data_IF_417953281529
#
_entry.id   IF_417953281529
#
_cell.length_a   1.000
_cell.length_b   1.000
_cell.length_c   1.000
_cell.angle_alpha   90.00
_cell.angle_beta   90.00
_cell.angle_gamma   90.00
#
_symmetry.space_group_name_H-M   'P 1'
#
loop_
_entity.id
_entity.type
_entity.pdbx_description
1 polymer ?
#
# COMPACT_ATOMS: atom_id res chain seq x y z
N UNK A 1 -5.61 -18.97 7.40
CA UNK A 1 -6.08 -20.19 7.27
C UNK A 1 -5.36 -20.87 7.86
N UNK A 2 -3.64 -21.09 7.59
CA UNK A 2 -2.55 -21.43 7.98
C UNK A 2 -2.63 -21.72 9.91
N UNK A 3 -2.68 -20.57 10.25
CA UNK A 3 -2.50 -20.15 11.80
C UNK A 3 -3.46 -20.69 12.27
N UNK A 4 -5.13 -20.66 11.72
CA UNK A 4 -6.05 -21.57 12.81
C UNK A 4 -5.74 -23.31 12.47
N UNK A 5 -4.85 -23.70 11.76
CA UNK A 5 -4.76 -25.27 11.50
C UNK A 5 -3.84 -25.86 12.56
N UNK A 6 -2.92 -24.57 12.80
CA UNK A 6 -1.47 -24.59 13.77
C UNK A 6 -2.09 -25.25 15.07
N UNK A 7 -2.83 -23.91 15.48
CA UNK A 7 -3.79 -23.38 16.55
C UNK A 7 -4.64 -24.84 16.55
N UNK A 8 -5.33 -25.38 15.55
CA UNK A 8 -5.92 -26.67 16.31
C UNK A 8 -5.65 -27.77 16.31
N UNK A 9 -4.05 -27.91 15.63
CA UNK A 9 -3.45 -29.07 16.09
C UNK A 9 -2.50 -29.24 17.35
N UNK A 10 -2.31 -27.85 17.45
CA UNK A 10 -1.79 -27.42 19.29
C UNK A 10 -2.69 -27.90 19.83
N UNK A 11 -3.94 -27.72 20.06
CA UNK A 11 -5.08 -28.61 20.92
C UNK A 11 -4.95 -29.53 21.27
N UNK A 12 -4.13 -30.72 20.35
CA UNK A 12 -3.63 -32.20 20.56
C UNK A 12 -2.95 -32.21 21.56
N UNK A 13 -2.52 -33.23 22.93
CA UNK A 13 -2.00 -33.41 23.33
C UNK A 13 -0.44 -33.94 22.47
N UNK A 14 0.06 -33.63 23.32
CA UNK A 14 2.14 -34.13 23.31
C UNK A 14 2.48 -35.18 24.08
N UNK A 15 3.30 -35.82 23.70
CA UNK A 15 4.01 -37.08 24.62
C UNK A 15 4.89 -36.84 24.29
N UNK A 16 5.76 -36.87 25.38
CA UNK A 16 7.16 -36.42 25.31
C UNK A 16 7.70 -38.01 26.05
N UNK A 17 8.52 -38.54 25.41
CA UNK A 17 9.31 -40.14 25.97
C UNK A 17 10.81 -39.82 26.30
N UNK A 18 11.38 -39.83 27.38
CA UNK A 18 12.73 -39.11 27.67
C UNK A 18 13.18 -40.79 27.90
N UNK A 19 14.27 -41.04 27.11
CA UNK A 19 15.35 -42.64 27.64
C UNK A 19 16.87 -41.74 27.68
N UNK A 20 16.92 -42.27 29.00
CA UNK A 20 18.25 -42.14 29.63
C UNK A 20 18.82 -43.35 30.17
N UNK A 21 20.38 -42.88 29.73
CA UNK A 21 20.97 -44.01 30.54
C UNK A 21 22.04 -43.65 31.40
N UNK A 22 22.29 -44.02 32.68
CA UNK A 22 23.30 -43.76 33.35
C UNK A 22 24.45 -44.45 33.97
N UNK A 23 25.81 -44.06 33.52
CA UNK A 23 26.53 -44.97 34.62
C UNK A 23 27.50 -44.61 35.66
N UNK A 24 27.07 -44.97 36.49
CA UNK A 24 28.37 -44.39 38.14
C UNK A 24 29.13 -45.19 37.97
N UNK A 25 30.30 -45.05 38.31
CA UNK A 25 31.23 -45.29 38.90
C UNK A 25 31.74 -45.98 40.10
N UNK A 26 32.23 -46.96 40.12
CA UNK A 26 32.38 -47.23 41.72
C UNK A 26 33.47 -46.23 42.50
N UNK A 27 32.54 -45.64 43.80
CA UNK A 27 33.02 -45.57 44.58
C UNK A 27 33.76 -46.41 45.62
N UNK A 28 35.12 -46.17 46.18
CA UNK A 28 36.16 -46.65 47.10
C UNK A 28 36.54 -46.00 48.33
N UNK A 29 35.57 -45.45 48.66
CA UNK A 29 35.60 -45.10 49.73
C UNK A 29 35.51 -46.07 51.43
N UNK A 30 36.00 -45.44 52.44
CA UNK A 30 36.18 -46.13 53.72
C UNK A 30 34.54 -46.22 54.73
N UNK A 31 33.98 -45.16 54.10
CA UNK A 31 32.73 -44.48 54.88
C UNK A 31 31.30 -44.67 54.07
N UNK A 32 31.39 -44.84 52.86
CA UNK A 32 30.19 -45.42 51.72
C UNK A 32 30.64 -45.95 50.83
N UNK A 33 31.39 -47.48 50.83
CA UNK A 33 31.22 -47.68 49.82
C UNK A 33 30.51 -47.85 48.14
N UNK A 34 30.47 -47.66 46.87
CA UNK A 34 29.02 -47.81 45.94
C UNK A 34 29.59 -48.63 45.13
N UNK A 35 28.94 -49.45 44.63
CA UNK A 35 29.34 -50.66 43.69
C UNK A 35 29.21 -49.69 42.26
N UNK A 36 29.70 -50.63 41.14
CA UNK A 36 29.62 -49.48 39.59
C UNK A 36 27.94 -50.33 39.17
N UNK A 37 27.22 -49.19 38.66
CA UNK A 37 26.32 -49.84 38.39
C UNK A 37 25.75 -48.50 37.03
N UNK A 38 25.04 -49.59 36.51
CA UNK A 38 24.79 -48.78 35.39
C UNK A 38 23.05 -48.84 35.31
N UNK A 39 22.55 -47.93 35.27
CA UNK A 39 20.83 -47.71 34.73
C UNK A 39 19.83 -47.08 33.62
N UNK A 40 18.97 -47.64 33.39
CA UNK A 40 18.27 -47.12 32.36
C UNK A 40 17.40 -46.24 32.82
N UNK A 41 17.11 -45.27 32.38
CA UNK A 41 15.38 -44.37 32.83
C UNK A 41 14.61 -44.15 31.63
N UNK A 42 13.62 -44.42 31.78
CA UNK A 42 11.90 -44.23 31.60
C UNK A 42 11.34 -43.72 31.31
N UNK A 43 11.41 -42.23 30.53
CA UNK A 43 10.18 -41.09 31.43
C UNK A 43 9.13 -41.11 30.29
N UNK A 44 7.91 -40.90 30.73
CA UNK A 44 6.68 -40.55 29.63
C UNK A 44 5.74 -39.13 30.68
N UNK A 45 6.68 -38.21 29.83
CA UNK A 45 6.08 -36.94 30.28
C UNK A 45 4.47 -36.55 29.52
N UNK A 46 2.83 -36.57 30.02
CA UNK A 46 1.92 -35.84 29.24
C UNK A 46 1.65 -34.97 29.97
N UNK A 47 1.64 -33.51 29.61
CA UNK A 47 0.93 -32.44 29.61
C UNK A 47 -0.32 -32.26 29.64
N UNK A 48 -1.34 -32.31 30.89
CA UNK A 48 -2.60 -32.05 31.19
C UNK A 48 -3.14 -30.99 30.80
N UNK A 49 -3.50 -30.77 29.67
CA UNK A 49 -4.22 -29.09 29.73
C UNK A 49 -5.98 -29.43 30.20
N UNK A 50 -5.28 -29.13 31.55
CA UNK A 50 -7.24 -29.58 32.10
C UNK A 50 -8.37 -27.77 31.90
N UNK A 51 -7.47 -26.82 31.43
CA UNK A 51 -8.32 -25.84 31.51
C UNK A 51 -8.38 -25.83 30.10
N UNK A 52 -9.91 -25.33 29.84
CA UNK A 52 -10.14 -25.42 27.92
C UNK A 52 -9.72 -25.70 27.15
N UNK A 53 -8.64 -26.66 26.62
CA UNK A 53 -8.12 -27.42 25.97
C UNK A 53 -7.85 -26.38 24.31
N UNK A 54 -7.44 -25.51 24.84
CA UNK A 54 -7.12 -24.06 23.78
C UNK A 54 -8.06 -23.64 23.50
N UNK A 55 -9.17 -23.93 23.52
CA UNK A 55 -10.15 -22.87 23.02
C UNK A 55 -9.72 -21.58 22.38
N UNK A 56 -9.91 -20.89 23.25
CA UNK A 56 -9.26 -19.62 23.48
C UNK A 56 -8.26 -19.08 22.45
N UNK A 57 -7.32 -20.20 22.14
CA UNK A 57 -6.06 -19.91 21.25
C UNK A 57 -6.30 -19.89 20.00
N UNK A 58 -7.63 -20.89 19.21
CA UNK A 58 -7.80 -21.42 18.45
C UNK A 58 -9.37 -20.42 17.78
N UNK A 59 -9.57 -19.81 18.88
CA UNK A 59 -10.88 -18.43 18.56
C UNK A 59 -9.97 -17.49 18.19
N UNK A 60 -8.84 -16.93 19.31
CA UNK A 60 -8.27 -15.70 18.94
C UNK A 60 -7.66 -15.63 17.50
N UNK A 61 -7.12 -17.09 16.84
CA UNK A 61 -6.52 -16.95 15.75
C UNK A 61 -7.52 -16.94 14.57
N UNK A 62 -8.78 -17.72 14.82
CA UNK A 62 -9.73 -17.28 13.70
C UNK A 62 -10.27 -15.88 13.66
N UNK A 63 -10.03 -15.15 15.08
CA UNK A 63 -10.53 -13.56 14.83
C UNK A 63 -9.33 -12.90 13.89
N UNK A 64 -7.93 -13.43 14.23
CA UNK A 64 -7.16 -12.90 13.68
C UNK A 64 -7.29 -13.32 11.78
N UNK A 65 -7.83 -14.65 11.73
CA UNK A 65 -8.11 -14.58 10.29
C UNK A 65 -8.98 -13.62 9.53
N UNK A 66 -10.21 -13.31 10.28
CA UNK A 66 -11.19 -12.73 9.93
C UNK A 66 -10.72 -11.18 9.75
N UNK A 67 -9.76 -10.83 10.79
CA UNK A 67 -9.28 -9.50 10.65
C UNK A 67 -8.36 -8.89 9.97
N UNK A 68 -7.42 -9.99 8.98
CA UNK A 68 -6.99 -10.03 8.00
C UNK A 68 -7.45 -10.19 6.78
N UNK A 69 -8.79 -11.03 6.53
CA UNK A 69 -9.26 -11.10 5.76
C UNK A 69 -10.01 -9.25 5.32
N UNK A 70 -10.96 -9.10 6.52
CA UNK A 70 -11.37 -7.79 6.31
C UNK A 70 -10.43 -6.16 6.05
N UNK A 71 -8.93 -6.31 6.79
CA UNK A 71 -7.81 -5.69 6.15
C UNK A 71 -7.62 -5.66 4.66
N UNK A 72 -7.60 -6.77 4.43
CA UNK A 72 -7.30 -7.18 2.70
C UNK A 72 -8.52 -6.67 1.75
N UNK A 73 -9.26 -7.08 2.14
CA UNK A 73 -10.82 -6.12 1.76
C UNK A 73 -10.77 -4.38 1.38
N UNK A 74 -10.39 -4.03 2.55
CA UNK A 74 -10.32 -2.58 2.77
C UNK A 74 -9.23 -2.45 2.23
N UNK A 75 -8.04 -3.07 1.77
CA UNK A 75 -6.66 -2.69 1.27
C UNK A 75 -7.51 -2.92 0.00
N UNK A 76 -7.89 -3.78 -0.98
CA UNK A 76 -8.46 -3.49 -1.99
C UNK A 76 -9.10 -2.63 -2.39
N UNK A 77 -10.35 -1.84 -1.31
CA UNK A 77 -11.42 -1.08 -2.09
C UNK A 77 -10.52 0.44 -1.90
N UNK A 78 -9.49 0.44 -1.13
CA UNK A 78 -8.68 1.84 -1.48
C UNK A 78 -8.10 1.85 -2.51
N UNK A 79 -7.11 0.95 -2.85
CA UNK A 79 -6.47 0.77 -4.01
C UNK A 79 -7.58 1.06 -5.39
N UNK A 80 -8.75 0.43 -5.49
CA UNK A 80 -9.33 0.81 -6.19
C UNK A 80 -10.25 1.86 -6.49
N UNK A 81 -10.30 2.76 -5.32
CA UNK A 81 -10.63 3.95 -5.05
C UNK A 81 -9.85 4.89 -5.29
N UNK A 82 -8.41 4.83 -5.20
CA UNK A 82 -7.57 5.34 -5.79
C UNK A 82 -6.95 5.91 -6.86
N UNK A 83 -7.13 4.15 -7.29
CA UNK A 83 -6.98 4.25 -9.06
C UNK A 83 -7.94 5.38 -9.95
N UNK A 84 -9.60 4.91 -9.13
CA UNK A 84 -10.60 6.00 -10.01
C UNK A 84 -10.61 7.21 -9.67
N UNK A 85 -9.85 7.42 -8.80
CA UNK A 85 -10.21 8.83 -8.61
C UNK A 85 -8.57 9.88 -9.85
N UNK A 86 -7.50 9.11 -9.65
CA UNK A 86 -6.33 9.46 -10.45
C UNK A 86 -6.78 8.96 -11.65
N UNK A 87 -7.76 8.19 -12.29
CA UNK A 87 -7.87 8.19 -13.64
C UNK A 87 -9.22 9.25 -13.92
N UNK A 88 -10.21 9.96 -12.98
CA UNK A 88 -10.88 10.97 -13.18
C UNK A 88 -10.26 12.33 -13.05
N UNK A 89 -9.26 12.60 -12.28
CA UNK A 89 -8.36 13.46 -12.64
C UNK A 89 -8.05 13.83 -14.23
N UNK A 90 -7.58 12.67 -14.36
CA UNK A 90 -6.23 12.47 -15.66
C UNK A 90 -7.22 12.85 -16.72
N UNK A 91 -8.43 12.23 -16.65
CA UNK A 91 -9.44 12.06 -17.87
C UNK A 91 -9.87 13.66 -17.97
N UNK A 92 -10.08 14.56 -16.89
CA UNK A 92 -10.41 15.83 -16.64
C UNK A 92 -9.65 16.83 -16.97
N UNK A 93 -8.36 16.59 -17.27
CA UNK A 93 -7.36 17.38 -17.44
C UNK A 93 -6.89 17.03 -19.01
N UNK A 94 -6.86 16.26 -19.68
CA UNK A 94 -6.86 15.66 -20.52
C UNK A 94 -8.31 16.42 -21.70
N UNK A 95 -9.26 16.68 -21.36
CA UNK A 95 -10.21 17.84 -21.65
C UNK A 95 -9.84 18.96 -21.64
N UNK A 96 -9.25 19.55 -20.21
CA UNK A 96 -9.07 20.75 -20.49
C UNK A 96 -7.50 21.13 -21.09
N UNK A 97 -6.60 20.28 -21.21
CA UNK A 97 -5.55 20.13 -22.59
C UNK A 97 -6.22 20.62 -23.69
N UNK A 98 -7.27 19.91 -24.07
CA UNK A 98 -7.90 19.59 -25.56
C UNK A 98 -8.74 21.10 -26.02
N UNK A 99 -9.34 22.01 -24.70
CA UNK A 99 -9.78 23.18 -25.09
C UNK A 99 -8.83 24.25 -25.47
N UNK A 100 -7.43 23.95 -24.68
CA UNK A 100 -6.33 25.26 -25.02
C UNK A 100 -6.04 24.67 -26.35
N UNK A 101 -5.90 23.83 -27.05
CA UNK A 101 -5.38 23.14 -28.20
C UNK A 101 -6.67 23.45 -29.31
N UNK A 102 -7.94 23.33 -28.41
CA UNK A 102 -8.72 23.73 -29.54
C UNK A 102 -8.78 25.32 -29.94
N UNK A 103 -7.66 26.27 -30.16
CA UNK A 103 -8.09 27.52 -30.21
C UNK A 103 -7.86 28.58 -29.20
N UNK A 104 -8.26 28.16 -27.94
CA UNK A 104 -8.36 29.08 -27.21
C UNK A 104 -7.31 29.74 -26.84
N UNK A 105 -5.90 29.32 -26.94
CA UNK A 105 -4.46 30.17 -27.16
C UNK A 105 -4.41 31.34 -28.30
N UNK A 106 -5.02 30.32 -29.54
CA UNK A 106 -5.13 31.43 -30.74
C UNK A 106 -5.77 32.54 -30.39
N UNK A 107 -6.62 31.54 -29.93
CA UNK A 107 -8.12 33.28 -29.88
C UNK A 107 -7.51 34.60 -28.82
N UNK A 108 -7.28 34.41 -27.74
CA UNK A 108 -6.44 35.01 -27.11
C UNK A 108 -5.14 35.74 -27.81
N UNK A 109 -4.08 35.11 -28.41
CA UNK A 109 -3.36 35.94 -29.26
C UNK A 109 -3.87 37.03 -30.23
N UNK A 110 -5.04 36.51 -30.98
CA UNK A 110 -5.98 37.05 -31.62
C UNK A 110 -6.55 38.39 -31.07
N UNK A 111 -7.12 38.39 -29.81
CA UNK A 111 -7.74 39.39 -29.43
C UNK A 111 -6.28 40.84 -29.20
N UNK A 112 -4.91 40.13 -29.37
CA UNK A 112 -4.35 40.92 -28.36
C UNK A 112 -3.75 41.90 -29.88
N UNK A 113 -3.93 40.57 -31.32
CA UNK A 113 -3.31 41.48 -32.37
C UNK A 113 -4.51 42.16 -32.51
N UNK A 114 -5.98 42.14 -32.69
CA UNK A 114 -6.67 43.22 -32.89
C UNK A 114 -6.81 44.59 -31.58
N UNK A 115 -6.55 44.48 -30.80
CA UNK A 115 -6.44 45.37 -29.66
C UNK A 115 -5.05 46.45 -30.37
N UNK A 116 -3.88 45.85 -30.61
CA UNK A 116 -2.56 46.42 -31.12
C UNK A 116 -2.92 47.22 -32.39
N UNK A 117 -3.92 46.72 -33.21
CA UNK A 117 -4.22 47.05 -34.58
C UNK A 117 -5.14 48.63 -34.73
N UNK A 118 -6.49 48.34 -33.50
CA UNK A 118 -7.24 49.54 -32.94
C UNK A 118 -6.44 50.72 -32.08
N UNK A 119 -5.50 50.20 -31.47
CA UNK A 119 -4.38 51.37 -30.97
C UNK A 119 -3.93 52.53 -31.94
N UNK A 120 -3.16 51.72 -32.99
CA UNK A 120 -2.69 52.25 -33.96
C UNK A 120 -3.29 53.19 -34.82
N UNK A 121 -4.81 52.69 -35.11
CA UNK A 121 -5.89 53.46 -35.53
C UNK A 121 -6.17 54.71 -34.32
N UNK A 122 -5.83 55.03 -33.65
CA UNK A 122 -6.63 55.56 -31.95
C UNK A 122 -7.93 55.62 -31.65
N UNK A 123 -8.75 54.13 -32.02
CA UNK A 123 -10.25 53.57 -32.12
C UNK A 123 -9.74 53.13 -30.18
N UNK A 124 -9.06 52.56 -30.13
CA UNK A 124 -8.77 52.66 -28.62
C UNK A 124 -7.52 52.74 -27.56
N UNK A 125 -7.59 52.54 -26.25
CA UNK A 125 -6.36 53.10 -25.56
C UNK A 125 -5.46 52.49 -25.03
N UNK A 126 -4.31 52.37 -24.72
CA UNK A 126 -3.07 51.64 -24.69
C UNK A 126 -3.46 50.47 -23.19
N UNK A 127 -4.15 51.54 -22.10
CA UNK A 127 -4.74 50.65 -21.28
C UNK A 127 -5.60 49.20 -21.54
N UNK A 128 -6.56 49.33 -22.91
CA UNK A 128 -7.22 48.24 -23.18
C UNK A 128 -6.25 46.84 -23.47
N UNK A 129 -4.99 47.69 -24.44
CA UNK A 129 -4.18 46.79 -25.08
C UNK A 129 -3.30 46.05 -24.29
N UNK A 130 -3.02 46.74 -23.34
CA UNK A 130 -2.04 46.31 -21.92
C UNK A 130 -2.70 44.98 -21.15
N UNK A 131 -4.32 45.23 -20.77
CA UNK A 131 -5.23 44.19 -20.55
C UNK A 131 -5.45 43.43 -21.52
N UNK A 132 -5.22 43.58 -22.30
CA UNK A 132 -5.43 42.57 -23.71
C UNK A 132 -3.87 41.48 -23.36
N UNK A 133 -3.11 42.22 -23.41
CA UNK A 133 -1.71 41.38 -23.36
C UNK A 133 -1.58 40.67 -21.68
N UNK A 134 -2.13 41.30 -20.84
CA UNK A 134 -2.09 40.35 -19.55
C UNK A 134 -3.20 39.12 -19.58
N UNK A 135 -3.97 39.50 -20.11
CA UNK A 135 -4.93 38.28 -20.01
C UNK A 135 -4.70 37.05 -21.13
N UNK A 136 -4.11 37.66 -21.95
CA UNK A 136 -3.14 36.19 -22.90
C UNK A 136 -2.51 35.46 -22.59
N UNK A 137 -1.17 36.38 -21.38
CA UNK A 137 -0.36 35.73 -20.69
C UNK A 137 -0.55 34.83 -19.35
N UNK A 138 -1.68 35.62 -18.89
CA UNK A 138 -2.86 34.82 -17.94
C UNK A 138 -3.35 33.29 -18.19
N UNK A 139 -3.81 33.29 -19.45
CA UNK A 139 -4.36 32.49 -20.23
C UNK A 139 -2.88 31.15 -20.85
N UNK A 140 -2.31 31.91 -21.08
CA UNK A 140 -0.66 31.32 -21.42
C UNK A 140 0.03 30.32 -20.29
N UNK A 141 -0.15 31.04 -19.02
CA UNK A 141 0.51 30.49 -17.83
C UNK A 141 -0.31 29.15 -16.91
N UNK A 142 -1.74 29.26 -17.27
CA UNK A 142 -2.89 28.37 -16.88
C UNK A 142 -2.41 27.65 -18.10
N UNK A 143 -2.05 27.75 -19.29
CA UNK A 143 -2.05 26.29 -20.35
C UNK A 143 -1.17 25.80 -20.00
N UNK A 144 0.17 26.36 -19.43
CA UNK A 144 1.60 25.51 -18.66
C UNK A 144 1.46 24.89 -17.57
N UNK A 145 0.51 25.21 -16.62
CA UNK A 145 0.20 24.68 -15.67
C UNK A 145 -0.41 23.55 -15.53
N UNK A 146 -1.79 23.59 -16.14
CA UNK A 146 -2.51 22.19 -17.12
C UNK A 146 -1.61 21.27 -17.67
N UNK A 147 -0.68 21.31 -18.16
CA UNK A 147 0.18 20.64 -19.51
C UNK A 147 0.98 20.06 -18.11
N UNK A 148 1.17 20.45 -16.98
CA UNK A 148 2.13 20.19 -16.08
C UNK A 148 1.44 18.97 -15.02
N UNK A 149 0.49 19.81 -14.78
CA UNK A 149 -0.89 18.41 -14.02
C UNK A 149 -1.16 17.66 -14.50
N UNK A 150 -1.32 17.83 -16.12
CA UNK A 150 -1.65 16.64 -16.29
C UNK A 150 -0.83 15.70 -16.88
N UNK A 151 0.59 15.73 -17.42
CA UNK A 151 1.75 15.10 -16.99
C UNK A 151 1.81 14.45 -15.11
N UNK A 152 1.71 15.07 -14.13
CA UNK A 152 1.86 14.57 -13.17
C UNK A 152 0.31 13.86 -12.85
N UNK A 153 -0.40 13.88 -13.12
CA UNK A 153 -1.86 13.11 -13.05
C UNK A 153 -1.84 11.50 -13.92
N UNK A 154 -0.82 11.65 -14.60
CA UNK A 154 -0.44 10.20 -15.63
C UNK A 154 0.55 9.87 -14.38
N UNK A 155 1.43 10.50 -13.84
CA UNK A 155 2.75 9.47 -13.34
C UNK A 155 1.62 8.89 -11.92
N UNK A 156 0.59 9.69 -10.84
CA UNK A 156 0.26 9.29 -10.14
C UNK A 156 -1.01 8.14 -10.42
N UNK A 157 -1.51 8.58 -11.55
CA UNK A 157 -2.11 7.39 -12.45
C UNK A 157 -1.29 5.80 -12.45
N UNK A 158 -0.60 6.04 -12.88
CA UNK A 158 0.39 4.87 -13.20
C UNK A 158 1.07 3.93 -12.00
N UNK A 159 1.24 5.02 -10.74
CA UNK A 159 2.07 4.66 -9.52
C UNK A 159 0.72 3.82 -8.61
N UNK A 160 -0.32 4.73 -9.10
CA UNK A 160 -1.60 3.60 -8.16
C UNK A 160 -1.84 2.69 -8.99
N UNK A 161 -1.82 2.30 -10.11
CA UNK A 161 -2.28 1.36 -10.39
C UNK A 161 -1.15 0.18 -10.96
N UNK A 162 0.24 0.62 -10.37
CA UNK A 162 1.29 -0.24 -10.48
C UNK A 162 1.32 -0.67 -11.62
N UNK A 163 1.41 0.03 -12.62
CA UNK A 163 1.31 -0.27 -14.53
C UNK A 163 2.11 0.80 -14.99
N UNK A 164 3.30 0.76 -15.34
CA UNK A 164 4.14 1.98 -16.16
C UNK A 164 3.83 1.62 -17.94
N UNK A 165 4.23 2.90 -18.00
CA UNK A 165 4.16 2.99 -19.40
C UNK A 165 2.98 3.08 -19.73
N UNK A 166 1.38 3.70 -19.22
CA UNK A 166 -0.02 3.56 -19.82
C UNK A 166 0.28 4.28 -21.38
N UNK A 167 -0.28 3.18 -21.99
CA UNK A 167 -0.13 3.94 -23.39
C UNK A 167 -1.32 5.37 -23.61
N UNK A 168 -0.81 6.72 -24.13
CA UNK A 168 -1.79 7.62 -24.24
C UNK A 168 -2.41 7.46 -25.72
N UNK A 169 -3.52 6.95 -25.45
CA UNK A 169 -4.33 7.46 -27.04
C UNK A 169 -5.29 8.64 -27.19
#
# INVERSE_FOLDING_TARGET
QRAVTVARRERNMDFDLALGVNHNGAVRNEIAPAPRFTGFTVGLSVPLKFSNFNKGTVEAARYREQQAQTAYEQARLQVQTEVMQHYRRYTSLIGQVRHYDNGLLENAASVVKGKIYSYDRGETSLLEVLNAQRTYDEVRTLYIETLYNYAASLVELETSAGIWDIAVE
#
